data_IF_544337672928
#
_entry.id   IF_544337672928
#
_cell.length_a   1.000
_cell.length_b   1.000
_cell.length_c   1.000
_cell.angle_alpha   90.00
_cell.angle_beta   90.00
_cell.angle_gamma   90.00
#
_symmetry.space_group_name_H-M   'P 1'
#
loop_
_entity.id
_entity.type
_entity.pdbx_description
1 polymer ?
#
# COMPACT_ATOMS: atom_id res chain seq x y z
N UNK A 1 8.42 22.73 -33.47
CA UNK A 1 8.20 23.64 -32.61
C UNK A 1 7.11 23.59 -31.80
N UNK A 2 6.06 23.14 -32.69
CA UNK A 2 5.26 22.56 -31.53
C UNK A 2 5.31 21.18 -30.58
N UNK A 3 6.16 20.10 -31.36
CA UNK A 3 6.75 18.96 -30.86
C UNK A 3 6.69 19.31 -29.52
N UNK A 4 7.77 19.98 -29.15
CA UNK A 4 8.16 20.28 -27.95
C UNK A 4 7.73 20.07 -26.77
N UNK A 5 6.17 21.31 -27.15
CA UNK A 5 5.27 20.99 -26.44
C UNK A 5 4.55 19.94 -25.86
N UNK A 6 4.44 19.43 -27.07
CA UNK A 6 3.44 17.99 -26.51
C UNK A 6 3.91 17.66 -25.81
N UNK A 7 5.07 16.96 -26.41
CA UNK A 7 6.19 16.13 -25.23
C UNK A 7 6.09 16.86 -23.72
N UNK A 8 6.32 18.07 -23.75
CA UNK A 8 6.77 17.90 -22.38
C UNK A 8 5.37 18.41 -21.39
N UNK A 9 4.28 18.73 -21.96
CA UNK A 9 3.09 18.57 -21.28
C UNK A 9 2.54 17.25 -20.87
N UNK A 10 2.80 16.17 -21.40
CA UNK A 10 2.29 14.72 -21.22
C UNK A 10 2.61 14.14 -19.96
N UNK A 11 4.34 14.30 -20.70
CA UNK A 11 5.01 13.05 -19.38
C UNK A 11 4.90 13.21 -17.76
N UNK A 12 4.49 14.87 -17.77
CA UNK A 12 5.38 15.04 -16.25
C UNK A 12 3.56 14.94 -15.14
N UNK A 13 2.74 15.18 -15.92
CA UNK A 13 1.25 15.46 -14.66
C UNK A 13 1.05 13.87 -14.59
N UNK A 14 1.01 13.01 -15.35
CA UNK A 14 1.30 11.98 -15.11
C UNK A 14 1.05 11.07 -14.01
N UNK A 15 2.79 11.54 -13.98
CA UNK A 15 3.78 10.84 -12.86
C UNK A 15 3.43 11.19 -11.36
N UNK A 16 3.40 12.66 -12.03
CA UNK A 16 2.91 13.36 -10.75
C UNK A 16 1.28 12.59 -9.96
N UNK A 17 0.62 12.49 -10.69
CA UNK A 17 -0.94 12.04 -10.04
C UNK A 17 -0.64 10.71 -9.91
N UNK A 18 0.05 10.07 -9.59
CA UNK A 18 0.18 9.08 -9.42
C UNK A 18 0.32 8.33 -7.82
N UNK A 19 1.78 9.31 -7.84
CA UNK A 19 2.23 9.71 -6.39
C UNK A 19 3.17 8.70 -5.99
N UNK A 20 3.68 8.24 -5.22
CA UNK A 20 4.36 7.27 -5.24
C UNK A 20 4.43 6.70 -3.73
N UNK A 21 4.35 5.40 -3.80
CA UNK A 21 3.91 4.69 -2.81
C UNK A 21 5.05 4.64 -1.85
N UNK A 22 5.28 4.92 -0.44
CA UNK A 22 5.94 5.02 0.72
C UNK A 22 6.24 3.87 1.86
N UNK A 23 4.62 3.61 2.31
CA UNK A 23 4.63 2.99 3.13
C UNK A 23 3.79 2.01 3.35
N UNK A 24 3.42 0.44 3.91
CA UNK A 24 2.10 0.06 4.13
C UNK A 24 1.97 0.32 5.72
N UNK A 25 0.63 0.85 5.63
CA UNK A 25 0.11 0.84 7.35
C UNK A 25 -0.88 -0.59 7.72
N UNK A 26 -0.19 -1.27 8.57
CA UNK A 26 -0.71 -2.54 8.78
C UNK A 26 -1.49 -2.37 10.56
N UNK A 27 -2.95 -2.70 10.30
CA UNK A 27 -3.59 -2.58 11.16
C UNK A 27 -4.32 -3.64 11.78
N UNK A 28 -4.71 -3.64 13.37
CA UNK A 28 -5.14 -4.70 14.04
C UNK A 28 -6.49 -4.80 14.74
N UNK A 29 -7.10 -4.79 14.31
CA UNK A 29 -8.29 -4.50 15.36
C UNK A 29 -8.74 -2.73 15.26
N UNK A 30 -8.35 -2.42 13.74
CA UNK A 30 -8.61 -1.13 13.72
C UNK A 30 -7.58 0.10 14.35
N UNK A 31 -6.61 -0.51 14.84
CA UNK A 31 -5.29 0.15 15.45
C UNK A 31 -4.43 -0.27 14.32
N UNK A 32 -3.41 0.83 14.19
CA UNK A 32 -2.01 0.52 14.17
C UNK A 32 -1.19 -0.61 14.71
N UNK A 33 -0.95 -1.25 13.74
CA UNK A 33 -0.05 -2.23 14.36
C UNK A 33 1.35 -2.02 14.12
N UNK A 34 1.65 -1.79 12.70
CA UNK A 34 2.91 -1.58 12.58
C UNK A 34 2.93 -0.84 11.11
N UNK A 35 3.78 0.21 10.82
CA UNK A 35 4.07 0.66 9.62
C UNK A 35 5.58 0.37 8.49
N UNK A 36 5.37 -0.12 7.31
CA UNK A 36 6.53 -1.10 6.95
C UNK A 36 6.69 -0.18 6.17
N UNK A 37 8.49 -0.02 5.73
CA UNK A 37 9.03 0.76 4.89
C UNK A 37 9.37 -0.03 3.72
N UNK A 38 8.24 0.61 2.55
CA UNK A 38 8.02 -0.08 1.10
C UNK A 38 9.89 -0.37 0.81
N UNK A 39 10.67 0.48 0.87
CA UNK A 39 11.90 0.80 0.45
C UNK A 39 12.63 -0.91 0.81
N UNK A 40 11.93 -1.01 1.75
CA UNK A 40 12.86 -2.44 2.53
C UNK A 40 11.70 -3.51 2.56
N UNK A 41 12.79 -4.77 1.84
CA UNK A 41 12.18 -6.03 2.04
C UNK A 41 11.64 -6.66 3.48
N UNK A 42 10.46 -7.25 3.50
CA UNK A 42 10.04 -7.29 4.95
C UNK A 42 9.04 -8.87 5.06
N UNK A 43 9.42 -9.16 6.19
CA UNK A 43 8.27 -9.75 6.45
C UNK A 43 7.51 -9.48 7.85
N UNK A 44 6.20 -9.17 7.85
CA UNK A 44 5.66 -8.64 9.64
C UNK A 44 4.62 -10.33 9.81
N UNK A 45 4.34 -10.57 10.65
CA UNK A 45 3.74 -11.54 11.54
C UNK A 45 2.35 -10.56 12.34
N UNK A 46 1.49 -10.66 12.23
CA UNK A 46 0.81 -10.23 12.37
C UNK A 46 -0.97 -11.09 13.32
N UNK A 47 -0.80 -11.05 14.45
CA UNK A 47 -1.46 -12.12 15.14
C UNK A 47 -2.79 -11.68 15.12
N UNK A 48 -3.82 -12.44 15.01
CA UNK A 48 -5.13 -11.89 15.27
C UNK A 48 -5.84 -13.07 15.77
N UNK A 49 -7.23 -12.58 16.02
CA UNK A 49 -8.37 -13.92 16.31
C UNK A 49 -8.63 -15.08 16.06
N UNK A 50 -8.01 -15.36 15.06
CA UNK A 50 -7.75 -16.43 13.86
C UNK A 50 -6.84 -17.05 13.98
N UNK A 51 -5.59 -16.53 14.27
CA UNK A 51 -3.89 -16.77 13.85
C UNK A 51 -3.41 -15.48 13.74
N UNK A 52 -2.27 -16.05 12.59
CA UNK A 52 -1.24 -14.96 11.92
C UNK A 52 -1.88 -14.72 10.71
N UNK A 53 -1.43 -13.91 10.55
CA UNK A 53 -1.53 -13.17 9.01
C UNK A 53 -0.56 -12.53 8.99
N UNK A 54 0.64 -13.10 7.35
CA UNK A 54 2.05 -12.81 7.19
C UNK A 54 1.80 -11.88 6.12
N UNK A 55 2.20 -10.90 6.33
CA UNK A 55 2.37 -9.52 5.47
C UNK A 55 4.21 -9.28 5.08
N UNK A 56 4.12 -9.09 3.18
CA UNK A 56 5.51 -9.45 2.94
C UNK A 56 5.70 -8.12 2.06
N UNK A 57 7.13 -7.44 2.50
CA UNK A 57 6.99 -6.13 1.59
C UNK A 57 8.51 -6.20 0.66
N UNK A 58 8.19 -6.49 -0.62
CA UNK A 58 9.24 -6.57 -1.39
C UNK A 58 9.04 -5.47 -2.68
N UNK A 59 10.37 -5.50 -2.92
CA UNK A 59 10.29 -4.14 -4.53
C UNK A 59 9.70 -3.36 -4.31
N UNK A 60 8.85 -2.55 -3.46
CA UNK A 60 8.36 -1.39 -2.79
C UNK A 60 7.03 -1.55 -3.07
N UNK A 61 6.67 -2.86 -3.21
CA UNK A 61 5.33 -3.34 -2.54
C UNK A 61 4.54 -4.42 -1.52
N UNK A 62 3.73 -4.54 -1.30
CA UNK A 62 3.74 -5.43 -0.01
C UNK A 62 2.05 -6.24 -0.40
N UNK A 63 2.21 -7.56 0.34
CA UNK A 63 0.95 -8.05 0.02
C UNK A 63 1.11 -8.60 1.21
N UNK A 64 -0.55 -9.61 1.43
CA UNK A 64 -0.84 -10.57 2.43
C UNK A 64 -0.05 -11.88 1.94
N UNK A 65 0.29 -12.33 2.09
CA UNK A 65 0.96 -13.49 2.03
C UNK A 65 0.44 -14.86 2.20
N UNK A 66 -0.40 -15.02 3.34
CA UNK A 66 -1.01 -15.71 4.34
C UNK A 66 -2.06 -15.20 5.22
N UNK A 67 -3.09 -16.36 5.38
CA UNK A 67 -3.88 -15.56 6.45
C UNK A 67 -5.09 -16.98 6.66
N UNK A 68 -4.93 -16.89 8.36
CA UNK A 68 -6.00 -18.16 8.61
C UNK A 68 -7.19 -18.09 8.39
N UNK A 69 -7.71 -17.31 7.71
CA UNK A 69 -9.56 -16.83 7.47
C UNK A 69 -10.05 -18.07 6.23
N UNK A 70 -11.03 -18.27 6.31
CA UNK A 70 -11.54 -19.44 4.76
C UNK A 70 -11.26 -18.93 3.40
N UNK A 71 -11.75 -17.58 3.56
CA UNK A 71 -11.94 -16.77 1.93
C UNK A 71 -10.63 -16.70 1.51
N UNK A 72 -9.82 -16.11 2.12
CA UNK A 72 -8.37 -15.56 1.29
C UNK A 72 -8.48 -14.56 0.59
N UNK A 73 -9.32 -13.87 1.05
CA UNK A 73 -9.50 -12.54 -0.17
C UNK A 73 -8.79 -11.60 0.39
N UNK A 74 -7.87 -10.62 1.26
CA UNK A 74 -6.76 -10.76 1.28
C UNK A 74 -5.82 -11.13 0.46
N UNK A 75 -5.51 -12.15 0.73
CA UNK A 75 -4.27 -13.08 -0.30
C UNK A 75 -4.45 -12.84 -1.56
N UNK A 76 -5.57 -13.47 -1.55
CA UNK A 76 -5.64 -13.36 -3.15
C UNK A 76 -5.72 -11.97 -4.23
N UNK A 77 -6.03 -11.19 -3.36
CA UNK A 77 -5.49 -9.44 -3.92
C UNK A 77 -4.04 -9.30 -4.48
N UNK A 78 -3.16 -9.96 -4.01
CA UNK A 78 -2.27 -10.05 -4.28
C UNK A 78 -1.24 -8.65 -4.17
N UNK A 79 -0.05 -8.29 -4.74
CA UNK A 79 0.35 -7.54 -4.28
C UNK A 79 -0.23 -5.82 -4.74
N UNK A 80 -0.10 -5.08 -3.18
CA UNK A 80 -0.41 -3.65 -3.45
C UNK A 80 0.33 -2.86 -3.62
N UNK A 81 0.60 -1.90 -5.06
CA UNK A 81 1.88 -0.79 -4.72
C UNK A 81 1.25 0.66 -5.42
N UNK A 82 -0.21 0.79 -5.34
CA UNK A 82 -0.14 1.83 -5.36
C UNK A 82 -0.91 2.63 -4.19
N UNK A 83 -0.90 3.93 -3.66
CA UNK A 83 -1.76 4.65 -2.71
C UNK A 83 -2.32 4.23 -2.95
N UNK A 84 -3.41 4.19 -1.39
CA UNK A 84 -4.68 4.26 -0.88
C UNK A 84 -5.03 2.69 -1.54
N UNK A 85 -4.55 1.61 -2.29
CA UNK A 85 -4.61 0.45 -2.32
C UNK A 85 -4.74 -0.56 -0.68
N UNK A 86 -6.03 -1.46 -0.45
CA UNK A 86 -5.93 -1.65 0.97
C UNK A 86 -6.51 -2.80 0.52
N UNK A 87 -5.69 -3.92 1.80
CA UNK A 87 -5.82 -5.80 1.56
C UNK A 87 -6.97 -5.82 2.97
N UNK A 88 -8.08 -6.02 3.11
CA UNK A 88 -8.53 -6.35 4.32
C UNK A 88 -9.05 -7.93 4.81
N UNK A 89 -7.78 -8.09 5.75
CA UNK A 89 -8.36 -9.96 6.42
C UNK A 89 -9.28 -9.37 7.15
N UNK A 90 -11.24 -10.14 7.05
CA UNK A 90 -12.02 -9.77 8.09
C UNK A 90 -12.37 -10.56 9.47
N UNK A 91 -12.31 -11.49 8.22
CA UNK A 91 -12.39 -12.84 9.73
C UNK A 91 -10.89 -12.68 10.54
N UNK A 92 -9.82 -11.91 10.26
CA UNK A 92 -8.62 -11.73 11.50
C UNK A 92 -8.49 -10.64 11.84
N UNK A 93 -9.28 -9.53 11.53
CA UNK A 93 -9.22 -8.43 11.84
C UNK A 93 -7.89 -7.73 11.32
N UNK A 94 -7.54 -7.64 10.27
CA UNK A 94 -5.93 -7.63 9.86
C UNK A 94 -5.98 -6.78 8.44
N UNK A 95 -5.87 -5.20 8.24
CA UNK A 95 -5.62 -4.57 7.04
C UNK A 95 -4.32 -4.26 6.76
N UNK A 96 -4.46 -4.38 5.61
CA UNK A 96 -2.56 -3.57 4.89
C UNK A 96 -3.41 -2.27 3.77
N UNK A 97 -2.67 -1.01 3.91
CA UNK A 97 -2.99 0.23 3.51
C UNK A 97 -2.01 0.47 2.89
N UNK A 98 -1.85 0.85 1.81
CA UNK A 98 -0.69 1.63 1.00
C UNK A 98 -0.99 3.15 1.22
N UNK A 99 0.45 4.09 2.02
CA UNK A 99 0.07 5.24 1.84
C UNK A 99 1.65 5.37 0.87
N UNK A 100 1.43 7.07 0.15
CA UNK A 100 1.84 7.62 -0.40
C UNK A 100 2.78 8.86 0.18
N UNK A 101 3.59 9.41 0.03
CA UNK A 101 4.03 10.90 0.06
C UNK A 101 3.28 11.58 -0.90
N UNK A 102 2.73 12.07 0.32
CA UNK A 102 2.46 13.53 0.03
C UNK A 102 3.49 14.72 -0.94
N UNK A 103 2.52 14.99 -2.01
CA UNK A 103 3.52 16.00 -2.58
C UNK A 103 2.82 17.55 -1.86
N UNK A 104 4.32 18.10 -1.87
CA UNK A 104 4.27 19.60 -1.29
C UNK A 104 2.98 20.16 -1.77
N UNK A 105 2.60 20.17 -2.65
CA UNK A 105 1.56 21.17 -3.07
C UNK A 105 0.02 21.07 -2.42
N UNK A 106 -0.30 19.74 -2.06
CA UNK A 106 -1.31 19.48 -1.33
C UNK A 106 -1.40 20.11 -0.25
N UNK A 107 -0.28 20.38 0.72
CA UNK A 107 -0.48 21.33 1.80
C UNK A 107 -1.01 23.12 1.34
N UNK A 108 -0.87 23.06 0.06
CA UNK A 108 -1.29 24.83 -0.26
C UNK A 108 -2.68 24.48 -0.52
N UNK A 109 -3.18 23.26 -0.76
CA UNK A 109 -4.45 23.74 -1.59
C UNK A 109 -5.76 24.08 -0.15
N UNK A 110 -5.20 24.19 1.17
CA UNK A 110 -5.97 24.93 1.67
C UNK A 110 -6.85 26.12 1.71
#
# INVERSE_FOLDING_TARGET
MLLGLAVCGVSFPLAWQAGVAEKAIVRRGGEVFSELDLARNRRLDVPGPLGITTVLVERGRARVASDPGPRQYCVRQGWLARPGEIAICAPNQVSVEIRGRKPTYDSLSY
#
